data_IF_379075752874
#
_entry.id   IF_379075752874
#
_cell.length_a   1.000
_cell.length_b   1.000
_cell.length_c   1.000
_cell.angle_alpha   90.00
_cell.angle_beta   90.00
_cell.angle_gamma   90.00
#
_symmetry.space_group_name_H-M   'P 1'
#
loop_
_entity.id
_entity.type
_entity.pdbx_description
1 polymer ?
#
# COMPACT_ATOMS: atom_id res chain seq x y z
N UNK A 1 -32.08 4.74 -40.58
CA UNK A 1 -30.56 4.73 -39.46
C UNK A 1 -30.72 5.25 -37.85
N UNK A 2 -30.93 4.11 -37.39
CA UNK A 2 -30.89 4.67 -35.38
C UNK A 2 -29.34 4.54 -34.97
N UNK A 3 -29.21 6.29 -34.62
CA UNK A 3 -28.36 6.09 -33.73
C UNK A 3 -28.01 5.55 -33.08
N UNK A 4 -28.05 4.30 -32.55
CA UNK A 4 -27.86 3.73 -30.65
C UNK A 4 -26.54 4.74 -30.11
N UNK A 5 -27.35 5.37 -29.33
CA UNK A 5 -27.02 6.19 -28.36
C UNK A 5 -26.00 5.44 -27.13
N UNK A 6 -24.81 5.36 -27.36
CA UNK A 6 -24.02 4.61 -26.99
C UNK A 6 -24.05 5.61 -25.31
N UNK A 7 -24.77 4.92 -24.14
CA UNK A 7 -24.58 5.48 -22.89
C UNK A 7 -22.93 5.22 -22.17
N UNK A 8 -22.43 6.20 -22.51
CA UNK A 8 -21.13 6.27 -21.88
C UNK A 8 -20.85 6.15 -20.39
N UNK A 9 -20.33 4.91 -20.04
CA UNK A 9 -20.69 4.51 -18.99
C UNK A 9 -19.12 4.82 -18.06
N UNK A 10 -19.67 5.52 -17.20
CA UNK A 10 -18.79 6.27 -16.31
C UNK A 10 -18.27 5.55 -15.50
N UNK A 11 -16.30 5.53 -16.07
CA UNK A 11 -15.28 4.35 -14.99
C UNK A 11 -15.55 4.67 -13.27
N UNK A 12 -16.06 4.12 -12.85
CA UNK A 12 -16.07 3.72 -11.36
C UNK A 12 -14.69 3.98 -10.76
N UNK A 13 -14.52 4.56 -9.80
CA UNK A 13 -13.27 4.77 -8.92
C UNK A 13 -13.35 3.98 -8.13
N UNK A 14 -12.77 3.19 -7.52
CA UNK A 14 -12.71 2.50 -6.20
C UNK A 14 -11.34 2.38 -5.28
N UNK A 15 -11.44 2.84 -4.37
CA UNK A 15 -10.02 2.77 -3.55
C UNK A 15 -9.55 1.46 -3.04
N UNK A 16 -8.70 0.78 -3.08
CA UNK A 16 -8.60 -0.64 -2.80
C UNK A 16 -8.49 -0.47 -1.31
N UNK A 17 -8.65 -1.95 -0.66
CA UNK A 17 -8.99 -2.09 0.38
C UNK A 17 -7.64 -1.43 1.39
N UNK A 18 -8.15 -0.79 2.58
CA UNK A 18 -6.88 -1.60 3.84
C UNK A 18 -6.42 -2.88 4.34
N UNK A 19 -5.11 -2.79 4.32
CA UNK A 19 -4.02 -4.05 4.71
C UNK A 19 -3.76 -3.70 6.16
N UNK A 20 -4.22 -4.40 7.08
CA UNK A 20 -4.25 -4.28 8.41
C UNK A 20 -2.40 -5.06 9.14
N UNK A 21 -2.00 -4.68 10.11
CA UNK A 21 -0.36 -5.08 10.34
C UNK A 21 -0.71 -6.56 11.17
N UNK A 22 0.22 -7.55 10.94
CA UNK A 22 0.16 -8.92 11.48
C UNK A 22 0.23 -8.73 13.30
N UNK A 23 0.80 -7.58 13.63
CA UNK A 23 1.25 -7.14 15.24
C UNK A 23 0.00 -6.85 15.49
N UNK A 24 -1.08 -6.34 14.95
CA UNK A 24 -2.69 -5.95 15.87
C UNK A 24 -3.10 -7.32 15.96
N UNK A 25 -2.96 -7.48 17.09
CA UNK A 25 -3.00 -8.89 17.64
C UNK A 25 -4.82 -9.28 17.86
N UNK A 26 -5.63 -7.91 18.27
CA UNK A 26 -7.02 -7.86 17.99
C UNK A 26 -7.29 -8.01 16.70
N UNK A 27 -6.87 -7.92 15.62
CA UNK A 27 -7.30 -7.70 14.43
C UNK A 27 -7.32 -9.02 13.95
N UNK A 28 -5.61 -9.89 14.00
CA UNK A 28 -5.37 -11.22 13.96
C UNK A 28 -6.57 -12.08 14.15
N UNK A 29 -7.04 -12.00 15.94
CA UNK A 29 -7.90 -12.52 16.79
C UNK A 29 -9.27 -12.82 15.67
N UNK A 30 -9.58 -11.57 15.64
CA UNK A 30 -10.94 -10.97 14.74
C UNK A 30 -11.16 -12.17 13.45
N UNK A 31 -10.14 -12.12 12.75
CA UNK A 31 -10.12 -12.86 11.58
C UNK A 31 -9.96 -14.10 11.75
N UNK A 32 -9.88 -15.03 12.82
CA UNK A 32 -9.42 -16.07 13.06
C UNK A 32 -10.77 -16.50 13.54
N UNK A 33 -11.42 -15.57 14.40
CA UNK A 33 -13.10 -15.79 14.80
C UNK A 33 -14.40 -16.13 13.81
N UNK A 34 -13.82 -15.03 12.47
CA UNK A 34 -15.18 -14.88 11.86
C UNK A 34 -14.57 -15.36 10.27
N UNK A 35 -13.69 -15.77 9.88
CA UNK A 35 -13.17 -16.53 8.75
C UNK A 35 -12.79 -17.78 9.47
N UNK A 36 -13.75 -19.11 8.26
CA UNK A 36 -13.45 -20.20 8.66
C UNK A 36 -12.58 -20.93 8.64
N UNK A 37 -12.28 -22.02 9.26
CA UNK A 37 -10.72 -22.50 9.33
C UNK A 37 -10.20 -23.27 8.06
N UNK A 38 -11.29 -23.60 7.34
CA UNK A 38 -10.64 -24.54 6.20
C UNK A 38 -10.44 -23.40 5.12
N UNK A 39 -10.51 -22.66 5.21
CA UNK A 39 -10.54 -21.49 4.25
C UNK A 39 -8.75 -21.26 3.97
N UNK A 40 -8.34 -21.66 2.61
CA UNK A 40 -7.04 -21.52 2.07
C UNK A 40 -6.30 -19.73 1.98
N UNK A 41 -5.28 -20.25 2.89
CA UNK A 41 -4.68 -18.83 2.32
C UNK A 41 -3.42 -18.62 1.28
N UNK A 42 -3.14 -17.53 1.17
CA UNK A 42 -1.98 -17.58 0.86
C UNK A 42 -0.67 -16.17 1.13
N UNK A 43 0.39 -16.56 1.15
CA UNK A 43 1.83 -15.50 1.01
C UNK A 43 2.03 -15.12 -0.23
N UNK A 44 1.69 -13.71 0.00
CA UNK A 44 2.61 -12.94 -1.52
C UNK A 44 3.65 -11.87 -1.03
N UNK A 45 4.62 -11.92 -1.84
CA UNK A 45 5.94 -10.74 -1.76
C UNK A 45 5.07 -9.45 -1.83
N UNK A 46 5.39 -8.63 -0.37
CA UNK A 46 5.07 -7.68 -0.62
C UNK A 46 6.06 -6.25 -1.17
N UNK A 47 5.87 -5.84 -2.17
CA UNK A 47 6.72 -4.86 -3.30
C UNK A 47 6.51 -3.55 -2.40
N UNK A 48 7.80 -2.82 -2.12
CA UNK A 48 7.68 -1.55 -1.92
C UNK A 48 7.57 -0.86 -2.96
N UNK A 49 6.53 0.12 -3.42
CA UNK A 49 6.29 1.15 -4.26
C UNK A 49 5.08 1.98 -4.51
N UNK A 50 4.12 2.13 -4.59
CA UNK A 50 3.20 3.02 -4.79
C UNK A 50 1.64 2.36 -5.24
N UNK A 51 0.78 2.37 -4.57
CA UNK A 51 -0.15 1.58 -4.81
C UNK A 51 -0.79 2.50 -6.07
N UNK A 52 -1.36 1.32 -7.14
CA UNK A 52 -1.75 2.19 -8.57
C UNK A 52 -3.10 1.27 -9.04
N UNK A 53 -4.14 1.62 -9.98
CA UNK A 53 -4.62 0.97 -10.46
C UNK A 53 -4.99 0.70 -11.50
N UNK A 54 -5.67 0.10 -12.66
CA UNK A 54 -5.95 0.58 -14.17
C UNK A 54 -7.36 0.19 -13.86
N UNK A 55 -8.38 1.21 -14.65
CA UNK A 55 -9.49 0.94 -14.42
C UNK A 55 -10.04 0.92 -16.20
N UNK A 56 -11.13 0.12 -16.55
CA UNK A 56 -11.35 -0.07 -17.32
C UNK A 56 -12.80 -0.57 -17.70
N UNK A 57 -13.83 -0.06 -18.56
CA UNK A 57 -14.91 0.03 -18.82
C UNK A 57 -15.12 -0.40 -20.42
N UNK A 58 -13.93 -1.37 -21.19
CA UNK A 58 -13.88 -2.15 -22.35
C UNK A 58 -13.77 -0.61 -23.54
N UNK A 59 -14.14 0.51 -23.35
CA UNK A 59 -13.58 1.48 -24.22
C UNK A 59 -12.26 2.38 -23.87
N UNK A 60 -12.77 2.92 -22.72
CA UNK A 60 -11.49 3.72 -22.01
C UNK A 60 -10.75 2.69 -21.20
N UNK A 61 -9.27 2.99 -20.92
CA UNK A 61 -8.32 2.87 -19.64
C UNK A 61 -7.96 4.08 -18.71
N UNK A 62 -7.98 3.98 -18.08
CA UNK A 62 -7.69 4.94 -16.88
C UNK A 62 -6.27 4.27 -15.96
N UNK A 63 -5.94 5.50 -15.29
CA UNK A 63 -4.94 4.95 -13.94
C UNK A 63 -5.40 5.80 -13.04
N UNK A 64 -4.70 5.25 -11.96
CA UNK A 64 -5.41 5.72 -11.06
C UNK A 64 -4.33 5.85 -9.49
N UNK A 65 -4.11 6.86 -8.95
CA UNK A 65 -3.06 6.72 -7.84
C UNK A 65 -4.06 6.17 -6.51
N UNK A 66 -3.59 5.69 -5.07
CA UNK A 66 -4.42 4.96 -4.57
C UNK A 66 -5.69 5.90 -3.82
N UNK A 67 -5.72 7.13 -4.31
CA UNK A 67 -6.74 8.31 -3.44
C UNK A 67 -7.99 8.59 -4.97
N UNK A 68 -7.10 8.39 -6.42
CA UNK A 68 -8.14 9.16 -7.41
C UNK A 68 -7.67 9.24 -8.90
N UNK A 69 -8.52 9.37 -9.36
CA UNK A 69 -7.88 8.87 -11.15
C UNK A 69 -6.86 9.93 -11.56
N UNK A 70 -5.96 9.27 -11.99
CA UNK A 70 -4.83 10.64 -12.40
C UNK A 70 -5.68 11.39 -13.54
N UNK A 71 -5.21 12.52 -13.61
CA UNK A 71 -5.69 13.46 -15.07
C UNK A 71 -4.51 13.55 -15.88
N UNK A 72 -4.29 13.79 -16.86
CA UNK A 72 -3.80 13.77 -18.38
C UNK A 72 -2.53 14.20 -18.13
N UNK A 73 -2.67 15.59 -17.41
CA UNK A 73 -1.26 16.33 -16.91
C UNK A 73 -1.01 16.10 -15.74
N UNK A 74 -1.47 15.22 -14.94
CA UNK A 74 -0.83 14.84 -13.23
C UNK A 74 0.44 14.25 -13.26
N UNK A 75 1.78 14.74 -13.36
CA UNK A 75 2.57 13.96 -12.80
C UNK A 75 2.89 13.17 -12.07
N UNK A 76 2.84 11.89 -11.88
CA UNK A 76 2.58 11.04 -11.09
C UNK A 76 4.10 9.11 -11.52
N UNK A 77 5.45 9.71 -11.55
CA UNK A 77 5.90 8.66 -12.01
C UNK A 77 6.22 8.39 -13.08
N UNK A 78 5.91 9.11 -13.86
CA UNK A 78 5.40 8.67 -15.58
C UNK A 78 4.94 7.51 -16.18
N UNK A 79 3.88 7.68 -15.18
CA UNK A 79 2.53 6.65 -15.20
C UNK A 79 2.16 6.77 -16.76
N UNK A 80 2.28 7.46 -17.64
CA UNK A 80 1.96 7.04 -19.13
C UNK A 80 2.53 6.11 -19.52
N UNK A 81 4.34 5.41 -19.55
CA UNK A 81 4.74 5.19 -20.37
C UNK A 81 4.14 3.45 -19.66
N UNK A 82 3.46 3.49 -18.83
CA UNK A 82 3.10 2.31 -17.56
C UNK A 82 1.83 1.81 -18.39
N UNK A 83 1.25 3.00 -18.16
CA UNK A 83 -0.05 3.22 -19.39
C UNK A 83 -0.76 2.73 -20.25
N UNK A 84 0.34 3.11 -21.31
CA UNK A 84 0.98 2.89 -22.95
C UNK A 84 1.23 1.15 -23.11
N UNK A 85 1.95 0.79 -21.92
CA UNK A 85 2.22 -0.66 -21.88
C UNK A 85 1.58 -1.75 -21.73
N UNK A 86 0.51 -1.06 -20.68
CA UNK A 86 -0.58 -1.89 -20.47
C UNK A 86 -1.49 -2.11 -20.92
N UNK A 87 -2.17 -0.77 -21.69
CA UNK A 87 -3.27 -0.67 -22.03
C UNK A 87 -4.07 -1.60 -22.71
N UNK A 88 -3.48 -2.38 -23.92
CA UNK A 88 -3.97 -3.59 -25.03
C UNK A 88 -4.12 -4.75 -23.72
N UNK A 89 -3.60 -5.09 -22.50
CA UNK A 89 -3.31 -5.87 -22.03
C UNK A 89 -4.83 -5.74 -20.63
N UNK A 90 -4.85 -4.99 -20.89
CA UNK A 90 -5.79 -4.35 -19.59
C UNK A 90 -7.01 -4.06 -20.63
N UNK A 91 -7.71 -3.99 -21.91
CA UNK A 91 -8.59 -4.45 -22.58
C UNK A 91 -8.73 -5.63 -22.98
N UNK A 92 -7.90 -6.51 -23.07
CA UNK A 92 -7.96 -8.06 -23.69
C UNK A 92 -8.26 -8.49 -22.74
N UNK A 93 -7.79 -7.82 -21.23
CA UNK A 93 -8.68 -8.93 -19.92
C UNK A 93 -10.08 -8.57 -19.41
N UNK A 94 -10.25 -7.17 -19.86
CA UNK A 94 -12.03 -6.76 -19.80
C UNK A 94 -12.60 -7.61 -20.69
N UNK A 95 -12.26 -7.79 -21.57
CA UNK A 95 -13.08 -8.94 -23.25
C UNK A 95 -13.03 -9.93 -22.27
N UNK A 96 -12.08 -11.00 -22.19
CA UNK A 96 -12.11 -12.44 -21.05
C UNK A 96 -13.18 -12.53 -19.99
N UNK A 97 -13.30 -11.13 -19.03
CA UNK A 97 -14.07 -11.43 -18.35
C UNK A 97 -15.53 -10.99 -18.59
N UNK A 98 -15.83 -10.32 -19.59
CA UNK A 98 -17.07 -10.15 -20.24
C UNK A 98 -17.77 -11.70 -20.53
N UNK A 99 -16.25 -12.45 -21.42
CA UNK A 99 -17.24 -13.45 -21.70
C UNK A 99 -17.10 -15.05 -20.47
N UNK A 100 -16.54 -14.61 -19.41
CA UNK A 100 -16.82 -15.43 -18.56
C UNK A 100 -17.75 -15.11 -17.00
N UNK A 101 -18.06 -13.38 -16.88
CA UNK A 101 -19.01 -13.17 -16.03
C UNK A 101 -19.94 -12.65 -16.67
N UNK A 102 -20.81 -12.72 -16.25
CA UNK A 102 -22.45 -11.79 -16.76
C UNK A 102 -22.35 -10.30 -16.53
N UNK A 103 -22.71 -9.42 -16.99
CA UNK A 103 -23.16 -8.15 -16.76
C UNK A 103 -22.10 -7.40 -16.42
N UNK A 104 -20.68 -7.76 -16.50
CA UNK A 104 -19.77 -6.85 -16.72
C UNK A 104 -19.65 -5.41 -16.86
N UNK A 105 -19.51 -4.50 -16.06
CA UNK A 105 -19.64 -3.20 -17.07
C UNK A 105 -18.42 -2.55 -16.83
N UNK A 106 -17.42 -2.26 -15.41
CA UNK A 106 -16.05 -1.98 -15.76
C UNK A 106 -15.44 -2.96 -14.67
N UNK A 107 -14.16 -1.96 -14.63
CA UNK A 107 -13.11 -3.59 -14.04
C UNK A 107 -12.25 -2.30 -13.47
N UNK A 108 -11.46 -2.53 -11.94
CA UNK A 108 -10.50 -2.22 -11.69
C UNK A 108 -9.13 -3.44 -10.88
N UNK A 109 -7.80 -3.25 -12.15
CA UNK A 109 -6.87 -4.06 -11.90
C UNK A 109 -6.03 -3.27 -11.02
N UNK A 110 -5.56 -3.55 -10.18
CA UNK A 110 -5.04 -3.22 -8.62
C UNK A 110 -3.58 -3.65 -9.07
N UNK A 111 -2.58 -2.83 -8.37
CA UNK A 111 -0.74 -3.27 -7.92
C UNK A 111 -0.45 -2.31 -7.53
N UNK A 112 0.92 -2.47 -7.88
CA UNK A 112 2.25 -1.76 -6.91
C UNK A 112 2.95 -1.32 -7.84
N UNK A 113 3.14 -0.17 -8.37
CA UNK A 113 4.09 0.59 -9.44
C UNK A 113 5.11 1.01 -8.23
N UNK A 114 6.38 0.60 -8.95
CA UNK A 114 7.58 0.10 -8.26
C UNK A 114 9.01 0.61 -9.48
N UNK A 115 10.18 0.19 -8.82
CA UNK A 115 11.28 0.19 -9.48
C UNK A 115 11.85 1.58 -9.89
N UNK A 116 12.66 1.99 -10.88
CA UNK A 116 13.55 2.85 -11.51
C UNK A 116 15.05 2.93 -10.65
N UNK A 117 15.38 2.14 -9.98
CA UNK A 117 16.67 2.12 -9.67
C UNK A 117 16.94 0.39 -10.07
N UNK A 118 18.21 0.01 -10.12
CA UNK A 118 18.90 -1.51 -10.07
C UNK A 118 20.70 -1.01 -10.20
N UNK A 119 20.87 -1.66 -8.89
CA UNK A 119 22.87 -0.94 -9.20
C UNK A 119 23.10 -2.39 -9.27
N UNK A 120 23.77 -2.62 -10.16
CA UNK A 120 24.14 -3.85 -10.47
C UNK A 120 25.10 -3.49 -11.78
N UNK A 121 26.35 -3.83 -11.86
CA UNK A 121 27.26 -3.76 -13.32
C UNK A 121 26.63 -4.39 -14.55
N UNK A 122 26.20 -5.62 -14.62
CA UNK A 122 25.74 -5.88 -15.50
C UNK A 122 24.54 -5.75 -16.01
N UNK A 123 23.01 -4.37 -15.34
CA UNK A 123 22.58 -3.80 -15.66
C UNK A 123 22.33 -2.90 -16.08
N UNK A 124 21.93 -2.19 -17.27
CA UNK A 124 22.00 -0.62 -17.68
C UNK A 124 20.87 0.28 -17.32
N UNK A 125 21.57 1.23 -16.79
CA UNK A 125 20.46 1.88 -16.15
C UNK A 125 19.27 2.65 -17.59
N UNK A 126 18.51 2.82 -17.24
CA UNK A 126 17.11 3.22 -17.90
C UNK A 126 17.08 4.52 -17.47
N UNK A 127 17.74 5.59 -18.22
CA UNK A 127 17.02 7.30 -18.13
C UNK A 127 17.52 7.36 -17.57
N UNK A 128 17.21 8.97 -16.63
CA UNK A 128 16.34 9.55 -15.27
C UNK A 128 15.31 9.72 -15.14
N UNK A 129 15.33 8.21 -14.50
CA UNK A 129 13.58 7.77 -13.56
C UNK A 129 13.98 8.20 -12.49
N UNK A 130 12.56 8.62 -11.08
CA UNK A 130 12.41 9.05 -10.52
C UNK A 130 12.53 7.68 -9.83
N UNK A 131 13.24 7.17 -8.56
CA UNK A 131 12.78 5.94 -8.05
C UNK A 131 11.43 6.23 -6.91
N UNK A 132 10.93 5.14 -7.25
CA UNK A 132 9.19 5.20 -6.32
C UNK A 132 10.02 5.05 -5.37
N UNK A 133 10.68 4.15 -4.94
CA UNK A 133 10.72 3.80 -3.06
C UNK A 133 12.56 3.84 -2.81
N UNK A 134 12.95 3.79 -2.15
CA UNK A 134 14.18 3.19 -1.45
C UNK A 134 14.50 2.20 -0.72
N UNK A 135 15.26 1.53 -0.63
CA UNK A 135 15.69 0.07 0.44
C UNK A 135 15.65 -0.81 -0.22
N UNK A 136 14.62 -1.49 -1.26
CA UNK A 136 14.75 -2.77 -2.14
C UNK A 136 14.77 -2.46 -3.76
N UNK A 137 15.96 -2.77 -4.31
CA UNK A 137 16.07 -2.65 -5.91
C UNK A 137 15.03 -3.98 -6.69
N UNK A 138 14.47 -3.86 -7.22
CA UNK A 138 13.33 -4.29 -7.90
C UNK A 138 13.92 -4.68 -9.64
N UNK A 139 14.24 -3.46 -10.00
CA UNK A 139 13.98 -2.92 -11.58
C UNK A 139 14.81 -2.06 -12.01
N UNK A 140 15.72 -1.53 -13.20
CA UNK A 140 15.93 -0.23 -13.65
C UNK A 140 15.16 0.48 -14.36
N UNK A 141 13.85 0.39 -14.39
CA UNK A 141 12.31 0.76 -14.99
C UNK A 141 11.13 0.55 -14.18
N UNK A 142 10.25 1.47 -14.58
CA UNK A 142 9.05 1.58 -13.58
C UNK A 142 8.33 0.23 -14.49
N UNK A 143 7.72 -0.23 -13.21
CA UNK A 143 6.87 -1.93 -13.72
C UNK A 143 5.58 -1.95 -12.79
N UNK A 144 4.90 -1.91 -13.10
CA UNK A 144 3.48 -2.71 -12.29
C UNK A 144 3.35 -4.00 -11.85
N UNK A 145 2.92 -4.33 -10.53
CA UNK A 145 3.32 -5.48 -9.83
C UNK A 145 1.37 -5.71 -9.82
N UNK A 146 0.61 -6.76 -10.76
CA UNK A 146 -0.49 -7.10 -10.73
C UNK A 146 -0.97 -7.70 -9.06
N UNK A 147 -2.01 -7.66 -8.22
CA UNK A 147 -2.35 -8.49 -7.39
C UNK A 147 -3.83 -8.84 -7.21
N UNK A 148 -4.53 -7.84 -7.40
CA UNK A 148 -6.09 -7.99 -7.43
C UNK A 148 -7.04 -7.74 -8.62
N UNK A 149 -8.01 -8.28 -8.83
CA UNK A 149 -9.13 -7.49 -9.52
C UNK A 149 -9.85 -7.43 -8.89
N UNK A 150 -10.97 -6.08 -9.24
CA UNK A 150 -11.97 -6.06 -8.80
C UNK A 150 -13.19 -5.86 -10.03
N UNK A 151 -14.47 -6.83 -9.96
CA UNK A 151 -15.18 -6.46 -11.64
C UNK A 151 -16.89 -6.13 -11.11
N UNK A 152 -16.74 -4.81 -11.72
CA UNK A 152 -18.33 -4.01 -11.12
C UNK A 152 -19.46 -4.66 -12.50
N UNK A 153 -20.08 -5.34 -11.36
CA UNK A 153 -21.60 -6.03 -12.31
C UNK A 153 -23.01 -4.72 -11.94
N UNK A 154 -23.74 -4.99 -12.71
CA UNK A 154 -25.22 -4.25 -12.83
C UNK A 154 -25.48 -4.85 -11.49
N UNK A 155 -25.28 -5.51 -10.60
CA UNK A 155 -26.03 -6.18 -9.28
C UNK A 155 -24.94 -5.71 -7.91
N UNK A 156 -24.08 -4.67 -8.12
CA UNK A 156 -22.65 -4.78 -7.73
C UNK A 156 -21.17 -5.08 -8.35
N UNK A 157 -20.10 -5.43 -7.42
CA UNK A 157 -19.40 -5.63 -7.44
C UNK A 157 -18.70 -6.56 -6.48
N UNK A 158 -17.27 -7.66 -6.83
CA UNK A 158 -16.10 -8.17 -6.06
C UNK A 158 -14.98 -8.25 -7.09
N UNK A 159 -14.28 -8.83 -5.68
CA UNK A 159 -13.00 -8.96 -5.99
C UNK A 159 -13.11 -10.82 -6.36
N UNK A 160 -12.38 -10.92 -7.61
CA UNK A 160 -11.64 -12.14 -8.01
C UNK A 160 -11.23 -13.46 -6.93
N UNK A 161 -10.90 -14.35 -6.91
CA UNK A 161 -9.69 -15.38 -6.40
C UNK A 161 -8.48 -14.63 -6.51
N UNK A 162 -7.45 -15.45 -5.71
CA UNK A 162 -6.41 -15.05 -5.76
C UNK A 162 -5.65 -16.54 -7.36
N UNK A 163 -6.63 -17.19 -6.79
CA UNK A 163 -6.39 -18.47 -8.70
C UNK A 163 -6.90 -17.74 -9.76
N UNK A 164 -7.95 -17.05 -9.60
CA UNK A 164 -8.55 -16.46 -10.70
C UNK A 164 -7.77 -15.30 -11.60
N UNK A 165 -7.17 -14.51 -10.59
CA UNK A 165 -6.45 -13.45 -10.84
C UNK A 165 -5.41 -13.28 -11.35
N UNK A 166 -4.60 -14.51 -10.86
CA UNK A 166 -3.23 -14.72 -11.27
C UNK A 166 -3.21 -16.12 -12.49
N UNK A 167 -4.26 -16.33 -13.07
CA UNK A 167 -4.80 -16.86 -14.16
C UNK A 167 -4.96 -16.06 -15.42
N UNK A 168 -5.65 -14.90 -14.90
CA UNK A 168 -6.03 -14.20 -15.96
C UNK A 168 -4.99 -12.97 -16.23
N UNK A 169 -3.65 -12.78 -15.32
CA UNK A 169 -2.50 -12.09 -15.43
C UNK A 169 -1.20 -12.78 -16.59
N UNK A 170 -1.19 -14.09 -15.63
CA UNK A 170 -0.66 -14.94 -16.67
C UNK A 170 -1.18 -14.65 -18.20
N UNK A 171 -2.30 -15.29 -18.03
CA UNK A 171 -2.37 -15.47 -20.01
C UNK A 171 -2.37 -13.66 -20.46
N UNK A 172 -2.63 -12.53 -19.33
CA UNK A 172 -3.00 -11.48 -20.63
C UNK A 172 -0.89 -10.62 -20.53
N UNK A 173 -0.24 -11.41 -19.67
CA UNK A 173 1.44 -11.41 -19.67
C UNK A 173 0.99 -9.87 -19.00
N UNK A 174 0.78 -9.59 -17.90
CA UNK A 174 1.00 -8.77 -16.77
C UNK A 174 1.97 -9.57 -15.85
N UNK A 175 2.86 -8.37 -15.32
CA UNK A 175 3.70 -9.12 -13.78
C UNK A 175 3.01 -8.77 -13.13
N UNK A 176 2.76 -10.09 -11.55
CA UNK A 176 1.88 -10.04 -11.29
C UNK A 176 2.90 -11.05 -9.75
N UNK A 177 1.33 -10.14 -9.07
CA UNK A 177 2.16 -11.14 -7.33
C UNK A 177 1.78 -13.30 -7.04
N UNK A 178 2.66 -13.76 -7.70
CA UNK A 178 3.12 -14.94 -7.31
C UNK A 178 3.03 -15.38 -6.03
N UNK A 179 2.43 -16.54 -5.84
CA UNK A 179 2.33 -17.10 -4.50
C UNK A 179 3.38 -17.72 -4.06
N UNK A 180 4.37 -17.41 -2.81
CA UNK A 180 5.45 -17.78 -2.15
C UNK A 180 4.80 -19.08 -1.50
N UNK A 181 3.54 -19.34 -0.45
CA UNK A 181 3.30 -20.57 0.19
C UNK A 181 1.48 -20.36 0.06
N UNK A 182 1.27 -21.26 0.33
CA UNK A 182 -0.29 -21.35 0.42
C UNK A 182 -0.35 -22.76 2.04
N UNK A 183 -1.84 -22.41 2.55
CA UNK A 183 -1.96 -23.56 3.46
C UNK A 183 -3.08 -22.46 4.55
N UNK A 184 -2.94 -22.84 5.74
CA UNK A 184 -3.85 -22.58 6.73
C UNK A 184 -3.88 -21.01 7.55
N UNK A 185 -3.89 -20.00 7.45
CA UNK A 185 -3.72 -18.22 8.09
C UNK A 185 -2.80 -18.81 9.50
N UNK A 186 -2.38 -20.15 10.11
CA UNK A 186 -1.57 -19.71 11.02
C UNK A 186 0.07 -20.18 10.75
N UNK A 187 -0.03 -21.15 9.53
CA UNK A 187 0.92 -21.92 9.07
C UNK A 187 1.45 -20.12 7.91
N UNK A 188 0.48 -19.64 7.40
CA UNK A 188 0.74 -18.03 6.54
C UNK A 188 0.80 -17.24 7.55
N UNK A 189 0.93 -16.72 8.72
CA UNK A 189 1.44 -15.89 9.80
C UNK A 189 2.65 -16.26 10.46
N UNK A 190 3.41 -17.60 9.80
CA UNK A 190 4.25 -18.03 10.42
C UNK A 190 5.52 -17.92 9.52
N UNK A 191 5.13 -17.60 8.00
CA UNK A 191 6.13 -17.44 6.87
C UNK A 191 6.75 -16.64 7.26
N UNK A 192 8.29 -16.37 6.89
CA UNK A 192 9.16 -15.26 6.98
C UNK A 192 8.99 -14.11 6.09
N UNK A 193 8.69 -13.38 6.69
CA UNK A 193 8.61 -12.04 6.36
C UNK A 193 10.09 -11.08 5.72
N UNK A 194 11.22 -11.82 6.23
CA UNK A 194 12.89 -11.39 5.76
C UNK A 194 13.33 -12.47 5.05
N UNK A 195 13.21 -12.20 3.54
CA UNK A 195 14.31 -12.67 2.51
C UNK A 195 14.43 -11.94 1.42
N UNK A 196 15.46 -12.80 0.53
CA UNK A 196 15.86 -11.98 -0.41
C UNK A 196 15.13 -11.50 -1.90
N UNK A 197 14.30 -10.34 -1.94
CA UNK A 197 13.25 -10.53 -2.82
C UNK A 197 13.69 -10.95 -4.21
N UNK A 198 12.21 -11.71 -4.59
CA UNK A 198 12.03 -12.53 -5.41
C UNK A 198 11.57 -12.09 -6.81
N UNK A 199 11.15 -10.74 -6.63
CA UNK A 199 11.00 -9.85 -7.90
C UNK A 199 11.97 -9.39 -8.93
N UNK A 200 13.25 -9.40 -8.60
CA UNK A 200 14.51 -9.43 -9.79
C UNK A 200 14.47 -10.69 -10.80
N UNK A 201 14.67 -11.45 -9.65
CA UNK A 201 14.65 -13.24 -10.45
C UNK A 201 13.91 -13.38 -11.10
N UNK A 202 12.30 -13.14 -10.91
CA UNK A 202 11.24 -12.77 -11.57
C UNK A 202 11.41 -12.10 -13.07
N UNK A 203 12.18 -10.96 -12.99
CA UNK A 203 12.02 -10.31 -14.07
C UNK A 203 13.35 -10.63 -14.54
N UNK A 204 14.12 -11.98 -14.07
CA UNK A 204 15.17 -11.94 -15.20
C UNK A 204 16.78 -11.31 -14.53
N UNK A 205 16.40 -10.29 -13.70
CA UNK A 205 17.36 -9.70 -13.15
C UNK A 205 18.76 -10.73 -12.32
N UNK A 206 19.89 -10.17 -12.63
CA UNK A 206 20.76 -10.86 -11.91
C UNK A 206 20.55 -10.55 -9.92
N UNK A 207 21.23 -11.58 -9.30
CA UNK A 207 20.91 -10.62 -7.91
C UNK A 207 21.77 -9.87 -7.20
N UNK A 208 21.31 -9.19 -6.61
CA UNK A 208 22.05 -8.10 -5.52
C UNK A 208 22.29 -8.44 -4.40
N UNK A 209 23.21 -8.52 -3.60
CA UNK A 209 23.94 -8.51 -2.05
C UNK A 209 22.42 -8.24 -1.22
N UNK A 210 22.08 -8.63 -0.64
CA UNK A 210 21.31 -8.00 1.06
C UNK A 210 20.43 -7.03 0.22
N UNK A 211 19.38 -7.90 -0.56
CA UNK A 211 18.15 -6.81 -1.24
C UNK A 211 17.14 -7.72 -0.59
N UNK A 212 16.93 -7.62 0.75
CA UNK A 212 15.55 -8.27 1.58
C UNK A 212 14.31 -7.48 1.12
N UNK A 213 13.21 -8.48 1.17
CA UNK A 213 12.00 -7.81 0.88
C UNK A 213 11.68 -6.48 2.00
N UNK A 214 10.80 -6.02 1.61
CA UNK A 214 9.73 -5.08 2.49
C UNK A 214 9.20 -6.30 3.31
N UNK A 215 8.27 -7.02 3.12
CA UNK A 215 7.74 -8.36 3.62
C UNK A 215 6.82 -9.10 3.21
N UNK A 216 5.75 -9.27 3.45
CA UNK A 216 4.78 -10.00 2.97
C UNK A 216 3.18 -9.65 3.15
N UNK A 217 2.27 -10.08 1.90
CA UNK A 217 0.99 -10.31 2.24
C UNK A 217 0.45 -11.57 2.30
N UNK A 218 -0.23 -11.69 3.13
CA UNK A 218 -0.85 -12.84 3.68
C UNK A 218 -2.70 -12.30 3.51
N UNK A 219 -3.24 -13.47 2.68
CA UNK A 219 -4.87 -13.15 2.04
C UNK A 219 -5.27 -14.33 1.88
N UNK A 220 -6.51 -14.21 2.13
CA UNK A 220 -7.50 -15.89 1.51
C UNK A 220 -7.16 -16.18 -0.04
N UNK A 221 -7.52 -17.51 -0.64
CA UNK A 221 -7.45 -17.27 -1.92
C UNK A 221 -8.74 -17.04 -2.25
N UNK A 222 -9.72 -17.45 -2.08
CA UNK A 222 -11.19 -16.50 -2.10
C UNK A 222 -11.76 -15.00 -1.08
N UNK A 223 -11.71 -14.54 -1.50
CA UNK A 223 -11.94 -12.95 -1.00
C UNK A 223 -12.87 -13.15 0.42
N UNK A 224 -12.67 -12.95 1.68
CA UNK A 224 -13.49 -12.96 2.77
C UNK A 224 -13.26 -11.31 3.43
N UNK A 225 -14.57 -11.42 3.84
CA UNK A 225 -14.88 -10.52 4.37
C UNK A 225 -14.93 -10.53 5.81
N UNK A 226 -14.92 -9.47 7.09
CA UNK A 226 -15.31 -9.33 8.52
C UNK A 226 -16.48 -8.78 8.90
N UNK A 227 -17.17 -8.73 9.53
CA UNK A 227 -18.41 -8.01 10.03
C UNK A 227 -18.53 -6.62 9.90
N UNK A 228 -17.47 -5.70 9.84
CA UNK A 228 -17.32 -4.73 9.46
C UNK A 228 -17.13 -4.43 8.41
N UNK A 229 -17.21 -5.48 7.34
CA UNK A 229 -17.43 -5.16 5.64
C UNK A 229 -16.04 -5.01 5.32
N UNK A 230 -14.84 -4.99 6.09
CA UNK A 230 -13.71 -4.89 5.98
C UNK A 230 -13.05 -6.52 5.46
N UNK A 231 -12.35 -6.41 4.75
CA UNK A 231 -11.57 -7.47 3.68
C UNK A 231 -10.13 -7.84 4.56
N UNK A 232 -10.77 -9.32 4.90
CA UNK A 232 -9.55 -10.16 5.53
C UNK A 232 -8.06 -10.22 5.00
N UNK A 233 -7.35 -9.01 5.24
CA UNK A 233 -5.84 -9.02 4.41
C UNK A 233 -5.38 -8.45 5.42
N UNK A 234 -4.06 -9.33 5.58
CA UNK A 234 -2.44 -8.59 6.55
C UNK A 234 -1.21 -8.77 5.96
N UNK A 235 -0.56 -7.95 6.43
CA UNK A 235 0.94 -7.27 6.12
C UNK A 235 1.73 -7.67 7.20
N UNK A 236 2.85 -8.18 6.95
CA UNK A 236 3.53 -8.58 7.51
C UNK A 236 5.04 -7.60 7.30
N UNK A 237 5.57 -6.88 7.82
CA UNK A 237 6.57 -5.88 7.35
C UNK A 237 7.88 -6.42 7.95
N UNK A 238 9.12 -6.70 7.05
CA UNK A 238 10.49 -6.52 8.49
C UNK A 238 10.51 -5.06 8.96
N UNK A 239 11.47 -5.35 9.89
CA UNK A 239 11.87 -4.01 10.82
C UNK A 239 12.47 -2.86 10.71
N UNK A 240 12.81 -3.38 9.03
CA UNK A 240 13.88 -2.25 8.04
C UNK A 240 12.69 -1.17 7.57
N UNK A 241 11.69 -1.85 7.97
CA UNK A 241 10.49 -1.00 6.63
C UNK A 241 9.19 -0.51 7.51
N UNK A 242 9.17 -1.55 9.16
CA UNK A 242 8.60 -1.21 10.05
C UNK A 242 7.80 0.69 10.13
N UNK A 243 6.54 0.73 10.34
CA UNK A 243 6.11 1.70 10.50
C UNK A 243 5.47 2.06 11.75
N UNK A 244 5.66 1.37 12.57
CA UNK A 244 5.99 1.27 14.00
C UNK A 244 7.09 0.46 14.79
N UNK A 245 8.37 1.42 15.15
CA UNK A 245 9.49 0.78 15.56
C UNK A 245 9.45 0.53 17.03
N UNK A 246 9.72 -0.48 17.67
CA UNK A 246 9.85 -1.46 19.19
C UNK A 246 10.51 -0.22 20.02
N UNK A 247 10.02 0.14 20.65
CA UNK A 247 10.15 0.78 21.83
C UNK A 247 11.75 0.65 22.69
N UNK A 248 13.26 0.49 21.79
CA UNK A 248 13.88 0.29 23.47
C UNK A 248 14.05 1.05 24.40
N UNK A 249 13.79 0.70 25.37
CA UNK A 249 13.85 1.39 27.15
C UNK A 249 15.32 2.43 26.79
N UNK A 250 14.65 3.72 26.46
CA UNK A 250 16.03 4.51 26.13
C UNK A 250 15.60 4.97 27.71
N UNK A 251 16.51 5.22 28.71
CA UNK A 251 16.71 5.76 30.16
C UNK A 251 16.27 7.17 29.96
N UNK A 252 15.10 7.47 30.58
CA UNK A 252 14.60 9.34 30.37
C UNK A 252 15.84 10.18 31.02
N UNK A 253 16.10 11.08 29.91
CA UNK A 253 15.90 12.28 30.15
C UNK A 253 14.84 13.21 30.19
N UNK A 254 14.18 13.41 30.49
CA UNK A 254 13.03 14.20 30.26
C UNK A 254 13.24 15.53 30.70
N UNK A 255 13.53 16.41 29.47
CA UNK A 255 13.66 18.25 30.19
C UNK A 255 12.70 18.28 31.00
N UNK A 256 12.78 19.28 31.85
CA UNK A 256 12.20 20.20 32.93
C UNK A 256 11.33 21.15 31.89
N UNK A 257 10.05 21.41 32.73
CA UNK A 257 9.41 23.04 32.85
C UNK A 257 7.75 23.07 32.57
N UNK A 258 7.17 21.91 32.04
CA UNK A 258 5.39 22.33 31.96
C UNK A 258 5.67 21.11 33.06
N UNK A 259 4.36 21.04 33.92
CA UNK A 259 4.23 20.31 34.93
C UNK A 259 2.36 19.42 33.83
N UNK A 260 2.85 18.62 32.64
CA UNK A 260 1.89 17.79 32.42
C UNK A 260 1.46 16.85 32.93
N UNK A 261 0.29 16.38 33.01
CA UNK A 261 -0.65 15.39 33.60
C UNK A 261 0.60 13.88 33.58
N UNK A 262 0.33 13.12 34.61
CA UNK A 262 0.56 11.72 34.17
C UNK A 262 -0.09 11.03 32.72
N UNK A 263 -1.01 11.27 32.29
CA UNK A 263 -1.84 10.64 31.13
C UNK A 263 -1.02 11.51 30.32
N UNK A 264 -0.84 12.78 30.44
CA UNK A 264 -0.80 13.05 28.93
C UNK A 264 1.28 12.62 28.55
N UNK A 265 1.52 12.80 29.84
CA UNK A 265 3.34 12.02 29.61
C UNK A 265 3.05 11.02 29.36
N UNK A 266 2.27 10.07 29.68
CA UNK A 266 2.24 8.30 28.90
C UNK A 266 1.64 8.60 27.52
N UNK A 267 0.45 9.17 26.89
CA UNK A 267 0.19 9.54 25.75
C UNK A 267 1.27 10.13 24.68
N UNK A 268 1.97 10.96 25.06
CA UNK A 268 3.12 11.49 24.74
C UNK A 268 4.30 10.33 24.08
N UNK A 269 4.41 9.54 25.38
CA UNK A 269 5.15 8.17 25.08
C UNK A 269 4.96 7.37 24.35
N UNK A 270 3.43 7.21 24.63
CA UNK A 270 3.17 6.20 23.24
C UNK A 270 2.70 6.42 21.83
N UNK A 271 2.89 7.51 21.41
CA UNK A 271 2.50 8.41 20.22
C UNK A 271 4.30 7.88 19.60
N UNK A 272 5.39 8.16 20.36
CA UNK A 272 6.69 8.09 19.89
C UNK A 272 7.15 7.05 18.62
N UNK A 273 7.02 5.77 18.64
CA UNK A 273 7.21 4.98 17.90
C UNK A 273 6.26 4.97 16.46
N UNK A 274 5.04 5.49 16.60
CA UNK A 274 4.40 6.02 15.24
C UNK A 274 4.95 7.13 14.07
N UNK A 275 5.71 7.80 14.58
CA UNK A 275 6.19 9.27 14.37
C UNK A 275 7.93 8.80 14.07
N UNK A 276 8.08 8.25 12.51
CA UNK A 276 9.20 7.50 12.12
C UNK A 276 9.45 7.87 10.63
N UNK A 277 10.99 7.79 10.01
CA UNK A 277 11.14 8.08 8.66
C UNK A 277 9.89 7.25 7.47
N UNK A 278 9.98 5.59 7.97
CA UNK A 278 9.56 4.82 6.95
C UNK A 278 8.15 4.92 7.43
N UNK A 279 7.06 5.72 8.09
CA UNK A 279 5.83 6.20 7.71
C UNK A 279 5.98 7.44 7.17
N UNK A 280 6.82 8.29 7.31
CA UNK A 280 6.75 9.61 6.28
C UNK A 280 7.17 9.10 4.46
N UNK A 281 8.22 7.69 4.50
CA UNK A 281 8.11 7.17 3.08
C UNK A 281 6.72 6.89 2.58
N UNK A 282 6.21 5.86 3.69
CA UNK A 282 4.66 5.17 3.08
C UNK A 282 3.63 6.38 2.74
N UNK A 283 3.44 7.53 3.57
CA UNK A 283 2.61 8.79 3.23
C UNK A 283 3.26 9.00 2.13
N UNK A 284 4.36 9.38 1.62
CA UNK A 284 5.00 10.02 0.34
C UNK A 284 4.08 9.27 -0.96
N UNK A 285 4.28 7.71 -0.58
CA UNK A 285 3.95 6.84 -1.93
C UNK A 285 2.64 6.74 -1.93
N UNK A 286 1.64 7.53 -1.02
CA UNK A 286 0.10 7.42 -1.47
C UNK A 286 -0.18 8.81 -1.97
N UNK A 287 0.04 9.87 -1.61
CA UNK A 287 0.10 11.16 -2.12
C UNK A 287 0.85 11.55 -3.59
N UNK A 288 2.03 10.37 -4.01
CA UNK A 288 2.81 11.04 -5.15
C UNK A 288 3.96 11.98 -4.91
N UNK A 289 4.65 12.28 -6.02
CA UNK A 289 5.98 13.67 -6.16
C UNK A 289 5.52 14.79 -4.85
N UNK A 290 6.60 14.64 -3.99
CA UNK A 290 6.48 16.08 -3.25
C UNK A 290 7.07 17.25 -3.24
N UNK A 291 7.26 17.90 -3.87
CA UNK A 291 7.95 19.34 -4.32
C UNK A 291 7.61 20.46 -2.53
N UNK A 292 9.10 20.26 -1.89
CA UNK A 292 9.32 21.13 -0.76
C UNK A 292 9.99 22.82 -1.39
N UNK A 293 9.53 24.12 -0.94
CA UNK A 293 8.60 23.80 0.13
C UNK A 293 7.18 24.47 -0.28
N UNK A 294 6.73 23.73 -1.47
CA UNK A 294 5.08 24.48 -2.30
C UNK A 294 4.26 22.99 -1.46
N UNK A 295 4.47 21.76 -1.52
CA UNK A 295 3.41 20.72 -0.56
C UNK A 295 3.89 20.44 1.14
N UNK A 296 4.76 21.25 1.16
CA UNK A 296 5.15 21.16 2.62
C UNK A 296 3.78 20.86 3.63
N UNK A 297 2.49 21.76 3.83
CA UNK A 297 1.70 21.97 4.37
C UNK A 297 0.72 20.72 4.14
N UNK A 298 0.69 20.40 3.02
CA UNK A 298 0.00 18.98 2.68
C UNK A 298 0.50 17.79 3.36
N UNK A 299 1.95 17.41 3.00
CA UNK A 299 2.35 16.74 3.48
C UNK A 299 2.49 16.41 5.20
N UNK A 300 2.42 17.39 5.90
CA UNK A 300 2.25 17.50 7.44
C UNK A 300 1.36 17.05 7.95
N UNK A 301 0.25 17.20 7.16
CA UNK A 301 -1.25 17.30 7.32
C UNK A 301 -1.38 15.45 6.52
N UNK A 302 -1.21 15.03 6.05
CA UNK A 302 -0.87 13.75 5.18
C UNK A 302 -0.34 12.41 6.45
N UNK A 303 0.82 13.42 7.08
CA UNK A 303 1.65 12.04 7.89
C UNK A 303 0.94 12.43 9.45
N UNK A 304 0.27 13.25 9.72
CA UNK A 304 -0.74 13.32 10.72
C UNK A 304 -1.56 12.64 10.90
N UNK A 305 -2.53 12.33 9.89
CA UNK A 305 -3.99 12.23 9.79
C UNK A 305 -3.34 10.45 9.60
N UNK A 306 -2.46 9.72 9.31
CA UNK A 306 -1.78 8.50 8.91
C UNK A 306 -1.34 8.24 10.72
N UNK A 307 -0.15 9.00 10.93
CA UNK A 307 -0.35 8.56 12.41
C UNK A 307 -1.45 8.60 13.07
N UNK A 308 -2.40 9.08 13.32
CA UNK A 308 -3.47 9.16 14.60
C UNK A 308 -4.84 8.15 13.89
N UNK A 309 -4.53 8.03 12.83
CA UNK A 309 -5.02 6.43 12.47
C UNK A 309 -4.73 5.35 13.02
N UNK A 310 -3.56 5.09 13.01
CA UNK A 310 -3.04 3.62 13.34
C UNK A 310 -2.95 3.65 15.14
N UNK A 311 -2.27 5.08 15.26
CA UNK A 311 -2.25 5.14 16.61
C UNK A 311 -3.85 5.01 17.62
N UNK A 312 -4.75 5.58 17.13
CA UNK A 312 -6.06 5.46 17.56
C UNK A 312 -7.05 3.76 17.38
N UNK A 313 -6.17 3.35 16.70
CA UNK A 313 -6.60 1.56 16.75
C UNK A 313 -6.44 0.92 18.12
N UNK A 314 -5.20 1.37 18.70
CA UNK A 314 -4.50 0.69 19.73
C UNK A 314 -4.55 1.77 21.31
N UNK A 315 -4.51 2.89 20.98
CA UNK A 315 -4.90 3.92 22.11
C UNK A 315 -5.45 4.84 22.40
N UNK A 316 -6.84 4.40 21.79
CA UNK A 316 -8.04 5.46 22.00
C UNK A 316 -8.47 5.74 23.26
N UNK A 317 -8.41 4.55 23.72
CA UNK A 317 -9.18 5.33 25.38
C UNK A 317 -7.93 6.22 25.81
N UNK A 318 -6.65 6.18 25.84
CA UNK A 318 -5.79 6.45 26.19
C UNK A 318 -5.74 7.92 25.56
N UNK A 319 -5.91 7.94 24.49
CA UNK A 319 -6.17 9.52 24.20
C UNK A 319 -7.75 10.25 24.35
N UNK A 320 -8.31 9.31 24.97
CA UNK A 320 -10.07 10.34 25.05
C UNK A 320 -9.65 10.69 26.85
N UNK A 321 -9.35 9.56 27.32
CA UNK A 321 -8.40 9.93 28.69
C UNK A 321 -8.07 11.45 29.18
N UNK A 322 -7.76 12.33 28.80
CA UNK A 322 -7.11 13.23 28.67
C UNK A 322 -7.74 14.83 28.31
N UNK A 323 -8.22 15.60 28.97
CA UNK A 323 -9.19 16.72 28.45
C UNK A 323 -8.30 16.94 26.98
N UNK A 324 -9.18 18.46 26.62
CA UNK A 324 -9.24 18.87 25.49
C UNK A 324 -8.21 20.29 25.55
N UNK A 325 -7.60 20.37 26.69
CA UNK A 325 -6.32 21.41 26.66
C UNK A 325 -5.13 20.76 26.76
N UNK A 326 -4.97 19.40 26.93
CA UNK A 326 -3.74 18.28 26.98
C UNK A 326 -4.02 17.84 25.77
N UNK A 327 -5.25 17.68 24.95
CA UNK A 327 -4.77 17.22 23.72
C UNK A 327 -4.92 17.98 22.62
N UNK A 328 -5.22 19.35 22.63
CA UNK A 328 -3.80 20.09 22.18
C UNK A 328 -2.85 20.55 22.20
N UNK A 329 -1.95 20.35 23.35
CA UNK A 329 -0.69 20.29 24.13
C UNK A 329 -0.06 18.85 23.43
N UNK A 330 -0.64 17.96 23.26
CA UNK A 330 -0.44 16.47 22.22
C UNK A 330 -0.76 16.85 20.96
N UNK A 331 -1.38 16.94 20.35
CA UNK A 331 -1.09 17.16 18.71
C UNK A 331 -0.35 18.38 18.47
N UNK A 332 0.21 19.65 19.26
CA UNK A 332 1.26 20.66 19.05
C UNK A 332 2.54 19.53 19.16
N UNK A 333 2.39 18.82 20.06
CA UNK A 333 4.01 18.10 20.09
C UNK A 333 4.04 17.10 19.45
N UNK A 334 3.27 16.53 18.30
CA UNK A 334 2.79 15.26 17.57
C UNK A 334 3.26 16.35 16.01
N UNK A 335 2.56 17.26 16.04
CA UNK A 335 3.12 17.96 14.80
C UNK A 335 4.54 18.49 14.49
N UNK A 336 5.46 19.05 15.61
CA UNK A 336 6.60 19.44 16.28
C UNK A 336 7.10 18.26 15.52
N UNK A 337 7.04 17.18 15.65
CA UNK A 337 8.34 15.51 15.90
C UNK A 337 7.74 15.42 14.14
N UNK A 338 5.96 15.87 13.80
CA UNK A 338 6.22 15.27 12.22
C UNK A 338 7.47 16.64 11.44
N UNK A 339 6.50 17.69 12.06
CA UNK A 339 7.82 18.83 11.10
C UNK A 339 9.09 18.50 11.00
N UNK A 340 9.91 17.75 12.75
CA UNK A 340 11.23 17.52 12.24
C UNK A 340 11.98 16.73 11.79
N UNK A 341 10.82 15.67 11.23
CA UNK A 341 11.53 14.16 10.50
C UNK A 341 11.13 14.84 9.06
N UNK A 342 9.78 15.66 8.30
CA UNK A 342 10.00 16.26 7.38
C UNK A 342 11.23 17.24 6.93
N UNK A 343 11.49 18.03 8.12
CA UNK A 343 12.99 18.73 7.43
C UNK A 343 14.34 17.99 7.52
N UNK A 344 14.03 17.08 8.38
CA UNK A 344 15.56 16.15 8.45
C UNK A 344 15.76 15.27 7.03
N UNK A 345 14.20 15.34 6.37
CA UNK A 345 14.66 13.82 5.18
C UNK A 345 14.53 14.86 3.76
N UNK A 346 14.01 16.04 3.60
CA UNK A 346 13.93 17.25 2.73
C UNK A 346 14.70 18.59 2.62
N UNK A 347 14.97 18.91 3.79
CA UNK A 347 15.99 19.99 4.10
C UNK A 347 17.02 19.74 4.44
N UNK A 348 17.75 18.93 5.01
CA UNK A 348 19.01 18.48 5.30
C UNK A 348 20.06 18.31 4.11
N UNK A 349 19.81 18.03 2.88
CA UNK A 349 20.30 17.63 1.00
C UNK A 349 20.60 19.33 0.39
N UNK A 350 20.25 20.58 1.09
CA UNK A 350 20.22 21.55 0.68
C UNK A 350 21.88 22.42 1.34
#
# INVERSE_FOLDING_TARGET
>A
MFKRNTIRIMIEFKKYSSIENSFYKDYVNDVRKQVSSDVKWVVQEKVHGTNTSFLCDGHDVKFAKRTSILAEDENFYDYHEILERYHDKVLSLFRRLCQTHEGVKSISIFGELFGGAYPHPDVQRVGRLTVIQKGVFYTPKHEFYGFDIYVFTENGGSYLSVDETNALFKSEGFFYAKSLFSGTLDECLKHSNQFQSKIPEWLGLPAIADNICEGIVIRPVVPQYLRTGSRALIKSKNEKFAEKKSVKRRNKQLEQSIEYSKELKELLFLIEPYVNENRLVNVVSHIGEVKIPRDFGMLVKAMYDDVMEDFLKEHRDAHESVDKSEQRVFNSNLNKKIISIIKAMYMAAQ
#
